data_IF_560919141167
#
_entry.id   IF_560919141167
#
_cell.length_a   1.000
_cell.length_b   1.000
_cell.length_c   1.000
_cell.angle_alpha   90.00
_cell.angle_beta   90.00
_cell.angle_gamma   90.00
#
_symmetry.space_group_name_H-M   'P 1'
#
loop_
_entity.id
_entity.type
_entity.pdbx_description
1 polymer ?
#
# COMPACT_ATOMS: atom_id res chain seq x y z
N UNK A 1 21.80 -10.81 1.15
CA UNK A 1 19.77 -10.83 0.75
C UNK A 1 20.97 -9.44 -0.07
N UNK A 2 19.78 -9.41 -1.74
CA UNK A 2 20.21 -8.69 -2.53
C UNK A 2 19.62 -7.61 -2.48
N UNK A 3 20.05 -6.25 -3.39
CA UNK A 3 19.44 -5.10 -3.15
C UNK A 3 17.60 -4.61 -3.72
N UNK A 4 17.44 -5.63 -4.27
CA UNK A 4 16.16 -5.71 -4.91
C UNK A 4 14.82 -5.88 -3.42
N UNK A 5 15.51 -7.14 -3.03
CA UNK A 5 15.30 -7.44 -1.81
C UNK A 5 14.87 -6.85 -1.04
N UNK A 6 15.68 -6.14 -0.30
CA UNK A 6 15.63 -5.40 0.64
C UNK A 6 14.93 -4.19 0.73
N UNK A 7 14.60 -3.39 -0.15
CA UNK A 7 13.61 -2.46 -1.00
C UNK A 7 12.38 -2.94 -0.68
N UNK A 8 11.94 -4.43 -1.35
CA UNK A 8 10.54 -5.17 -1.05
C UNK A 8 10.14 -5.42 0.51
N UNK A 9 11.29 -5.62 1.50
CA UNK A 9 11.28 -6.02 2.78
C UNK A 9 10.79 -4.39 3.29
N UNK A 10 11.27 -3.42 2.78
CA UNK A 10 11.34 -1.94 3.36
C UNK A 10 9.77 -1.77 2.98
N UNK A 11 9.87 -1.85 1.61
CA UNK A 11 8.36 -1.45 1.24
C UNK A 11 7.01 -2.65 1.98
N UNK A 12 7.15 -3.82 2.04
CA UNK A 12 6.06 -4.40 2.49
C UNK A 12 6.03 -3.58 4.14
N UNK A 13 7.08 -3.92 4.78
CA UNK A 13 6.56 -3.11 6.39
C UNK A 13 6.00 -2.12 6.62
N UNK A 14 6.03 -1.20 5.27
CA UNK A 14 5.60 -0.01 5.43
C UNK A 14 4.39 -0.01 5.18
N UNK A 15 3.64 -0.28 3.82
CA UNK A 15 2.50 -1.45 3.63
C UNK A 15 2.22 -2.06 4.63
N UNK A 16 2.64 -2.92 5.66
CA UNK A 16 2.23 -3.76 7.01
C UNK A 16 1.94 -2.18 7.68
N UNK A 17 2.75 -1.69 7.95
CA UNK A 17 2.01 -0.38 9.08
C UNK A 17 0.86 0.36 8.69
N UNK A 18 0.47 0.94 7.72
CA UNK A 18 -0.44 1.83 6.69
C UNK A 18 -1.45 0.57 6.73
N UNK A 19 -1.28 -0.26 6.54
CA UNK A 19 -2.79 -1.38 6.35
C UNK A 19 -3.31 -1.58 8.10
N UNK A 20 -1.97 -2.01 9.43
CA UNK A 20 -2.59 -1.78 10.76
C UNK A 20 -3.72 -0.05 10.74
N UNK A 21 -2.78 1.20 10.77
CA UNK A 21 -3.91 2.30 10.89
C UNK A 21 -4.61 2.35 10.28
N UNK A 22 -4.75 1.83 9.10
CA UNK A 22 -6.03 1.60 8.09
C UNK A 22 -7.04 0.65 9.06
N UNK A 23 -7.13 -0.28 9.78
CA UNK A 23 -7.71 -1.09 10.36
C UNK A 23 -8.19 -0.25 12.09
N UNK A 24 -6.88 0.21 12.58
CA UNK A 24 -7.06 0.89 13.54
C UNK A 24 -8.14 2.76 13.39
N UNK A 25 -8.10 2.79 11.98
CA UNK A 25 -9.39 4.01 11.56
C UNK A 25 -10.71 3.37 11.47
N UNK A 26 -11.04 2.08 10.83
CA UNK A 26 -11.63 1.48 10.73
C UNK A 26 -12.44 0.94 12.08
N UNK A 27 -11.65 0.55 13.00
CA UNK A 27 -12.23 0.82 14.41
C UNK A 27 -13.14 1.81 15.09
N UNK A 28 -11.94 2.90 15.34
CA UNK A 28 -12.36 4.10 15.64
C UNK A 28 -13.55 4.55 14.93
N UNK A 29 -14.07 4.45 13.59
CA UNK A 29 -15.16 4.63 12.84
C UNK A 29 -16.51 3.85 13.33
N UNK A 30 -16.21 2.70 13.59
CA UNK A 30 -17.27 1.94 14.45
C UNK A 30 -17.21 2.08 16.14
N UNK A 31 -16.19 2.63 16.97
CA UNK A 31 -16.16 2.93 18.43
C UNK A 31 -16.65 4.20 18.71
N UNK A 32 -16.49 5.32 17.94
CA UNK A 32 -16.85 6.58 18.24
C UNK A 32 -17.79 7.18 17.19
N UNK A 33 -19.34 7.49 17.43
CA UNK A 33 -20.22 8.17 16.94
C UNK A 33 -19.37 9.43 16.41
N UNK A 34 -18.85 10.03 16.88
CA UNK A 34 -18.01 11.38 17.14
C UNK A 34 -16.81 11.54 15.69
N UNK A 35 -16.63 10.37 15.41
CA UNK A 35 -15.39 10.41 14.54
C UNK A 35 -15.56 10.79 13.01
N UNK A 36 -16.84 10.64 12.63
CA UNK A 36 -16.98 11.56 11.33
C UNK A 36 -17.40 12.80 11.28
N UNK A 37 -17.61 13.17 12.01
CA UNK A 37 -18.01 14.50 12.91
C UNK A 37 -16.78 15.53 13.00
N UNK A 38 -16.04 14.71 13.80
CA UNK A 38 -14.36 15.35 13.68
C UNK A 38 -13.40 15.63 12.57
N UNK A 39 -13.63 15.05 11.61
CA UNK A 39 -13.07 14.73 10.35
C UNK A 39 -13.79 16.05 9.30
N UNK A 40 -15.57 16.21 10.10
CA UNK A 40 -16.04 17.53 8.31
C UNK A 40 -14.99 18.66 9.09
N UNK A 41 -14.81 19.57 7.98
CA UNK A 41 -14.91 20.96 8.09
C UNK A 41 -15.97 21.33 8.76
N UNK A 42 -15.56 22.50 9.77
CA UNK A 42 -15.94 23.49 10.99
C UNK A 42 -17.43 24.06 10.34
N UNK A 43 -17.35 23.91 8.65
CA UNK A 43 -18.15 24.77 8.07
C UNK A 43 -19.56 23.98 7.60
N UNK A 44 -19.27 22.65 7.73
CA UNK A 44 -20.27 21.88 7.68
C UNK A 44 -21.35 21.75 8.52
N UNK A 45 -22.13 21.80 8.61
CA UNK A 45 -23.49 21.26 9.50
C UNK A 45 -24.66 20.38 9.24
N UNK A 46 -24.31 19.32 9.10
CA UNK A 46 -24.94 18.26 8.51
C UNK A 46 -25.82 17.81 9.76
N UNK A 47 -27.24 17.36 9.85
CA UNK A 47 -28.37 16.83 10.15
C UNK A 47 -27.95 15.36 10.87
N UNK A 48 -28.22 14.69 11.89
CA UNK A 48 -27.97 13.80 12.85
C UNK A 48 -27.74 12.31 11.52
N UNK A 49 -29.23 12.42 11.19
CA UNK A 49 -29.42 11.46 10.39
C UNK A 49 -28.67 11.26 9.10
N UNK A 50 -27.88 12.41 8.60
CA UNK A 50 -26.89 12.39 7.44
C UNK A 50 -25.92 12.39 7.52
N UNK A 51 -25.18 12.34 8.99
CA UNK A 51 -24.23 11.81 9.39
C UNK A 51 -23.80 10.16 10.04
N UNK A 52 -25.26 10.12 10.14
CA UNK A 52 -25.45 8.28 10.28
C UNK A 52 -25.69 7.55 9.39
N UNK A 53 -26.22 8.15 7.89
CA UNK A 53 -25.86 7.79 6.81
C UNK A 53 -24.93 7.48 6.10
N UNK A 54 -23.70 8.81 6.01
CA UNK A 54 -22.70 8.42 5.85
C UNK A 54 -21.57 7.86 6.64
N UNK A 55 -21.87 7.50 7.32
CA UNK A 55 -20.77 6.70 8.78
C UNK A 55 -21.16 5.23 7.76
N UNK A 56 -22.23 4.70 7.81
CA UNK A 56 -22.96 3.57 7.40
C UNK A 56 -21.91 3.27 5.83
N UNK A 57 -22.78 4.09 5.25
CA UNK A 57 -21.76 4.17 3.77
C UNK A 57 -20.27 4.49 3.81
N UNK A 58 -19.53 5.12 4.80
CA UNK A 58 -18.23 5.05 4.90
C UNK A 58 -17.68 3.60 5.26
N UNK A 59 -18.36 3.21 6.20
CA UNK A 59 -18.13 2.12 6.93
C UNK A 59 -18.01 0.27 6.44
N UNK A 60 -19.23 0.71 5.34
CA UNK A 60 -19.46 -0.64 4.55
C UNK A 60 -18.07 -0.54 3.54
N UNK A 61 -18.03 0.80 2.69
CA UNK A 61 -16.63 0.88 1.82
C UNK A 61 -15.59 0.69 2.53
N UNK A 62 -15.11 0.88 3.54
CA UNK A 62 -13.73 0.86 4.25
C UNK A 62 -13.56 -0.58 4.98
N UNK A 63 -14.77 -1.24 4.86
CA UNK A 63 -14.40 -3.02 5.19
C UNK A 63 -14.30 -3.71 3.71
N UNK A 64 -14.84 -3.31 2.96
CA UNK A 64 -14.34 -4.30 1.36
C UNK A 64 -13.32 -3.70 0.81
N UNK A 65 -13.07 -2.14 1.12
CA UNK A 65 -11.54 -1.90 0.90
C UNK A 65 -10.07 -2.50 2.04
N UNK A 66 -10.85 -2.92 2.92
CA UNK A 66 -9.57 -2.78 3.18
C UNK A 66 -9.50 -4.59 3.53
N UNK A 67 -10.51 -5.45 2.87
CA UNK A 67 -10.50 -6.31 2.39
C UNK A 67 -9.35 -7.28 1.48
N UNK A 68 -9.80 -6.07 0.56
CA UNK A 68 -9.07 -6.26 -1.33
C UNK A 68 -7.41 -5.89 -0.77
N UNK A 69 -7.53 -4.70 0.79
CA UNK A 69 -5.72 -4.06 1.16
C UNK A 69 -5.20 -5.81 1.55
N UNK A 70 -6.13 -5.96 2.37
CA UNK A 70 -4.78 -7.70 2.69
C UNK A 70 -4.72 -8.70 1.72
N UNK A 71 -5.59 -8.71 1.18
CA UNK A 71 -5.28 -9.64 0.15
C UNK A 71 -4.33 -9.39 -1.21
N UNK A 72 -4.30 -8.35 -1.26
CA UNK A 72 -2.76 -7.41 -1.54
C UNK A 72 -1.65 -7.49 -0.79
N UNK A 73 -1.77 -7.33 0.27
CA UNK A 73 -0.53 -6.93 1.28
C UNK A 73 0.05 -8.84 1.17
N UNK A 74 -0.96 -9.67 1.14
CA UNK A 74 -0.88 -11.24 1.68
C UNK A 74 0.27 -11.29 -0.09
N UNK A 75 -0.46 -10.51 -0.79
CA UNK A 75 0.32 -11.00 -2.19
C UNK A 75 1.51 -10.66 -2.24
N UNK A 76 1.89 -9.41 -1.90
CA UNK A 76 3.12 -8.47 -1.89
C UNK A 76 4.30 -9.27 -1.01
N UNK A 77 3.81 -10.12 0.15
CA UNK A 77 5.06 -11.17 0.63
C UNK A 77 5.00 -12.09 0.59
N UNK A 78 3.89 -12.25 -0.52
CA UNK A 78 4.23 -13.76 -1.51
C UNK A 78 5.28 -13.20 -2.59
N UNK A 79 5.18 -12.09 -3.06
CA UNK A 79 6.17 -11.60 -4.16
C UNK A 79 7.46 -11.42 -3.43
N UNK A 80 7.53 -10.69 -2.41
CA UNK A 80 9.31 -10.71 -1.57
C UNK A 80 9.81 -12.27 -1.54
N UNK A 81 9.11 -13.37 -1.10
CA UNK A 81 9.61 -14.62 -1.04
C UNK A 81 9.82 -14.79 -2.29
N UNK A 82 9.52 -14.51 -3.38
CA UNK A 82 10.17 -14.99 -4.82
C UNK A 82 10.77 -14.29 -5.26
N UNK A 83 11.69 -13.06 -4.66
CA UNK A 83 12.45 -12.14 -5.10
C UNK A 83 13.68 -13.37 -4.98
N UNK A 84 14.85 -13.35 -5.79
CA UNK A 84 15.64 -14.28 -6.09
C UNK A 84 15.58 -15.32 -6.66
N UNK A 85 14.64 -16.13 -6.86
CA UNK A 85 14.20 -17.28 -7.50
C UNK A 85 14.25 -17.12 -9.13
N UNK A 86 14.04 -18.63 -9.58
CA UNK A 86 14.22 -18.65 -11.16
C UNK A 86 12.84 -18.07 -12.20
N UNK A 87 11.83 -17.70 -11.27
CA UNK A 87 10.52 -17.05 -11.58
C UNK A 87 10.06 -16.08 -10.72
N UNK A 88 11.18 -15.23 -10.99
CA UNK A 88 11.38 -13.62 -10.17
C UNK A 88 11.20 -12.39 -11.07
N UNK A 89 10.71 -12.96 -12.64
CA UNK A 89 10.34 -12.12 -13.60
C UNK A 89 9.01 -11.73 -13.17
N UNK A 90 8.06 -12.27 -13.35
CA UNK A 90 6.63 -12.24 -12.84
C UNK A 90 5.88 -11.51 -11.69
N UNK A 91 6.84 -11.90 -10.66
CA UNK A 91 6.74 -11.38 -8.94
C UNK A 91 7.38 -9.76 -9.18
N UNK A 92 8.15 -9.50 -9.55
CA UNK A 92 9.04 -8.12 -10.05
C UNK A 92 7.88 -7.42 -10.59
N UNK A 93 7.24 -7.99 -11.85
CA UNK A 93 6.55 -6.78 -12.59
C UNK A 93 5.21 -6.95 -11.84
N UNK A 94 4.55 -7.71 -10.70
CA UNK A 94 3.45 -7.27 -10.02
C UNK A 94 4.07 -6.25 -8.88
N UNK A 95 4.98 -6.28 -8.55
CA UNK A 95 5.59 -5.11 -7.58
C UNK A 95 5.55 -3.65 -7.83
N UNK A 96 6.24 -4.13 -9.34
CA UNK A 96 6.00 -2.76 -9.88
C UNK A 96 4.75 -1.91 -10.09
N UNK A 97 3.79 -3.11 -10.94
CA UNK A 97 2.08 -2.52 -10.91
C UNK A 97 1.60 -2.05 -9.79
N UNK A 98 1.96 -2.92 -8.34
CA UNK A 98 1.47 -2.44 -7.04
C UNK A 98 1.93 -0.92 -6.99
N UNK A 99 3.26 -0.91 -6.97
CA UNK A 99 3.91 0.53 -6.73
C UNK A 99 3.28 1.82 -7.26
N UNK A 100 3.10 1.36 -8.55
CA UNK A 100 2.33 2.26 -9.55
C UNK A 100 1.12 2.60 -8.82
N UNK A 101 0.11 1.61 -8.51
CA UNK A 101 -1.34 2.05 -7.94
C UNK A 101 -0.75 2.50 -6.90
N UNK A 102 -0.02 2.29 -6.24
CA UNK A 102 0.29 2.92 -4.75
C UNK A 102 0.76 4.12 -4.35
N UNK A 103 1.32 4.86 -5.56
CA UNK A 103 1.58 6.30 -5.73
C UNK A 103 0.29 7.11 -6.03
N UNK A 104 -0.97 6.74 -6.51
CA UNK A 104 -1.79 7.38 -6.42
C UNK A 104 -2.38 8.06 -4.83
N UNK A 105 -2.07 7.52 -3.96
CA UNK A 105 -2.45 7.26 -2.68
C UNK A 105 -1.41 9.07 -2.51
N UNK A 106 -0.96 9.68 -3.02
CA UNK A 106 -0.56 11.01 -2.70
C UNK A 106 -1.95 11.75 -3.01
N UNK A 107 -2.81 11.35 -3.54
CA UNK A 107 -3.70 12.44 -3.83
C UNK A 107 -4.87 12.35 -2.43
N UNK A 108 -4.50 11.15 -1.25
CA UNK A 108 -5.24 10.93 -0.22
C UNK A 108 -4.47 12.32 1.03
N UNK A 109 -3.59 13.18 0.55
CA UNK A 109 -3.28 13.83 1.55
C UNK A 109 -3.93 15.18 2.06
N UNK A 110 -4.75 15.54 1.24
CA UNK A 110 -5.91 16.31 1.91
C UNK A 110 -6.68 16.11 2.99
N UNK A 111 -7.34 14.30 3.03
CA UNK A 111 -7.64 13.78 4.25
C UNK A 111 -6.84 13.23 5.06
N UNK A 112 -5.67 12.44 4.41
CA UNK A 112 -4.96 11.97 5.54
C UNK A 112 -3.28 12.21 5.09
N UNK A 113 -2.51 12.93 5.64
CA UNK A 113 -1.42 13.51 5.14
C UNK A 113 -0.41 12.46 5.49
N UNK A 114 -0.77 11.75 6.82
CA UNK A 114 0.69 10.97 7.06
C UNK A 114 0.15 9.56 6.56
N UNK A 115 -1.00 8.79 6.77
CA UNK A 115 -1.23 7.54 5.66
C UNK A 115 -0.90 7.62 4.42
N UNK A 116 -0.96 8.78 3.56
CA UNK A 116 -0.92 9.30 2.67
C UNK A 116 1.04 9.45 2.23
N UNK A 117 1.74 9.39 2.93
CA UNK A 117 3.11 9.82 2.56
C UNK A 117 3.60 8.58 3.00
N UNK A 118 3.00 7.38 4.28
CA UNK A 118 3.38 6.25 4.33
C UNK A 118 3.43 5.65 3.07
N UNK A 119 1.65 5.49 2.64
CA UNK A 119 1.83 4.63 1.29
C UNK A 119 2.39 5.08 0.49
N UNK A 120 2.62 6.73 0.13
CA UNK A 120 3.75 6.83 -1.16
C UNK A 120 5.29 6.46 -1.25
N UNK A 121 5.45 6.27 0.14
CA UNK A 121 7.20 5.81 0.27
C UNK A 121 7.12 4.78 0.31
N UNK A 122 6.00 3.60 0.64
CA UNK A 122 6.00 2.41 0.48
C UNK A 122 6.18 1.82 -0.96
N UNK A 123 5.15 2.65 -1.58
CA UNK A 123 4.51 2.32 -3.28
C UNK A 123 6.41 2.77 -3.85
N UNK A 124 7.09 3.51 -3.71
CA UNK A 124 8.50 4.24 -3.98
C UNK A 124 9.36 2.83 -3.45
N UNK A 125 9.21 2.11 -2.32
CA UNK A 125 10.15 1.54 -2.40
C UNK A 125 9.71 -0.39 -3.57
N UNK A 126 8.61 -0.23 -3.91
CA UNK A 126 8.20 -1.55 -4.64
C UNK A 126 8.64 -1.14 -6.13
N UNK A 127 8.85 -0.27 -6.28
CA UNK A 127 8.90 0.22 -7.57
C UNK A 127 10.67 -0.02 -7.29
N UNK A 128 11.52 0.49 -6.46
CA UNK A 128 12.76 0.55 -6.76
C UNK A 128 13.34 -1.07 -6.35
N UNK A 129 12.58 -2.07 -5.59
CA UNK A 129 12.81 -3.26 -5.50
C UNK A 129 12.51 -4.11 -7.32
N UNK A 130 11.40 -3.24 -8.36
CA UNK A 130 11.84 -4.00 -9.46
C UNK A 130 13.44 -3.35 -10.28
N UNK A 131 13.27 -1.65 -10.07
CA UNK A 131 14.27 -1.20 -11.18
C UNK A 131 15.42 -1.81 -10.58
N UNK A 132 16.04 -2.02 -9.26
CA UNK A 132 17.20 -2.74 -9.35
C UNK A 132 17.64 -3.83 -9.90
N UNK A 133 18.74 -3.84 -10.41
CA UNK A 133 19.45 -5.06 -11.15
C UNK A 133 19.37 -6.31 -9.54
N UNK A 134 18.91 -7.34 -9.40
CA UNK A 134 19.69 -8.33 -8.59
C UNK A 134 21.04 -9.38 -8.84
N UNK A 135 21.34 -9.88 -8.08
CA UNK A 135 22.63 -10.46 -8.31
C UNK A 135 23.23 -11.21 -9.78
N UNK A 136 22.05 -12.03 -10.04
CA UNK A 136 22.21 -12.62 -11.42
C UNK A 136 22.57 -11.86 -12.62
N UNK A 137 22.05 -10.34 -12.63
CA UNK A 137 22.59 -9.75 -13.93
C UNK A 137 23.63 -9.93 -14.23
N UNK A 138 24.99 -10.40 -13.63
CA UNK A 138 25.80 -10.32 -13.94
C UNK A 138 27.08 -11.24 -14.48
N UNK A 139 25.59 -12.19 -14.94
CA UNK A 139 26.52 -13.64 -15.58
C UNK A 139 25.88 -13.62 -17.08
N UNK A 140 25.13 -12.57 -17.61
CA UNK A 140 24.99 -12.19 -18.89
C UNK A 140 25.57 -11.41 -19.72
N UNK A 141 27.36 -11.09 -19.09
CA UNK A 141 27.80 -10.16 -19.80
C UNK A 141 28.50 -11.36 -20.78
N UNK A 142 28.07 -11.10 -22.14
CA UNK A 142 28.81 -11.71 -23.62
C UNK A 142 29.93 -12.35 -23.32
N UNK A 143 29.94 -13.99 -23.97
CA UNK A 143 31.42 -14.91 -24.16
C UNK A 143 30.61 -13.79 -25.80
N UNK A 144 32.13 -13.20 -26.24
CA UNK A 144 32.31 -13.31 -27.44
C UNK A 144 32.56 -13.89 -28.22
N UNK A 145 31.36 -13.92 -29.37
CA UNK A 145 31.85 -15.18 -30.35
C UNK A 145 31.85 -14.07 -31.64
N UNK A 146 33.65 -14.21 -31.43
CA UNK A 146 34.01 -13.90 -32.95
C UNK A 146 35.54 -14.28 -32.80
#
# INVERSE_FOLDING_TARGET
MSKPKIFALIGNIIRTITFVLGVFSLFQLFSDKNYITSQLPSNMNLSSAEIEAARSFAGTFSIVAQLITLIVLIFTWIAYTKIDTPKERGWKIYLLVMGILGCFSVLGIIGNPVESIFSTAGAICLILAFALKGPHADDEEEVPVI
#
